data_IF_515738151698
#
_entry.id   IF_515738151698
#
_cell.length_a   1.000
_cell.length_b   1.000
_cell.length_c   1.000
_cell.angle_alpha   90.00
_cell.angle_beta   90.00
_cell.angle_gamma   90.00
#
_symmetry.space_group_name_H-M   'P 1'
#
loop_
_entity.id
_entity.type
_entity.pdbx_description
1 polymer ?
#
# COMPACT_ATOMS: atom_id res chain seq x y z
N UNK A 1 -0.78 8.31 17.16
CA UNK A 1 -0.62 7.22 16.14
C UNK A 1 1.28 7.64 16.14
N UNK A 2 1.56 7.01 17.37
CA UNK A 2 3.00 7.22 18.07
C UNK A 2 3.80 6.36 17.11
N UNK A 3 5.37 7.49 17.21
CA UNK A 3 6.91 6.69 16.68
C UNK A 3 6.97 5.52 17.32
N UNK A 4 6.14 4.46 16.82
CA UNK A 4 6.91 2.98 17.68
C UNK A 4 8.56 2.82 17.45
N UNK A 5 8.82 2.63 16.78
CA UNK A 5 10.80 2.70 16.34
C UNK A 5 11.46 3.68 17.12
N UNK A 6 10.63 4.64 17.91
CA UNK A 6 11.69 5.31 19.06
C UNK A 6 11.05 5.18 20.32
N UNK A 7 10.25 4.26 20.33
CA UNK A 7 9.79 4.36 21.57
C UNK A 7 10.28 2.76 21.89
N UNK A 8 10.92 2.06 21.17
CA UNK A 8 11.42 0.51 21.18
C UNK A 8 12.24 0.51 22.74
N UNK A 9 12.53 -0.65 23.23
CA UNK A 9 13.37 -0.91 24.34
C UNK A 9 14.76 -1.00 23.67
N UNK A 10 15.18 -1.23 22.43
CA UNK A 10 16.14 -1.01 21.95
C UNK A 10 16.99 0.65 21.97
N UNK A 11 16.09 0.88 21.83
CA UNK A 11 16.40 2.89 21.92
C UNK A 11 16.66 3.28 23.47
N UNK A 12 16.22 2.60 24.02
CA UNK A 12 16.13 2.77 25.46
C UNK A 12 17.62 2.15 26.38
N UNK A 13 17.54 1.51 26.13
CA UNK A 13 19.25 0.60 26.48
C UNK A 13 20.15 1.50 25.97
N UNK A 14 19.79 1.67 24.95
CA UNK A 14 20.86 2.27 24.19
C UNK A 14 21.61 3.65 24.59
N UNK A 15 20.42 4.51 25.27
CA UNK A 15 20.16 5.69 25.86
C UNK A 15 20.99 5.36 27.40
N UNK A 16 20.23 4.76 27.85
CA UNK A 16 21.13 4.46 29.36
C UNK A 16 22.65 3.66 29.12
N UNK A 17 22.87 2.97 27.93
CA UNK A 17 24.42 3.13 28.07
C UNK A 17 25.39 4.03 27.71
N UNK A 18 24.53 5.58 26.96
CA UNK A 18 25.47 6.39 27.31
C UNK A 18 25.39 7.35 28.47
N UNK A 19 24.85 6.78 29.40
CA UNK A 19 24.67 7.76 30.96
C UNK A 19 26.19 6.86 31.88
N UNK A 20 26.62 8.11 32.83
CA UNK A 20 28.29 7.38 33.18
C UNK A 20 27.87 6.43 34.31
N UNK A 21 27.00 6.29 34.56
CA UNK A 21 26.42 4.80 35.59
C UNK A 21 25.90 4.13 35.09
N UNK A 22 26.60 2.88 34.18
CA UNK A 22 26.97 2.20 33.30
C UNK A 22 26.66 0.71 34.15
N UNK A 23 25.17 -0.14 33.65
CA UNK A 23 25.24 -1.21 34.42
C UNK A 23 25.79 -2.04 32.87
N UNK A 24 26.73 -3.21 32.66
CA UNK A 24 27.08 -3.56 32.21
C UNK A 24 25.89 -5.22 31.88
N UNK A 25 24.89 -5.36 30.72
CA UNK A 25 23.92 -6.08 30.33
C UNK A 25 24.31 -7.20 29.81
N UNK A 26 23.44 -8.19 30.35
CA UNK A 26 23.73 -9.67 29.82
C UNK A 26 23.76 -9.35 28.05
N UNK A 27 24.29 -9.72 27.52
CA UNK A 27 24.34 -10.41 26.34
C UNK A 27 22.70 -10.70 24.98
N UNK A 28 22.46 -11.10 26.72
CA UNK A 28 21.01 -11.61 26.06
C UNK A 28 19.81 -10.83 26.08
N UNK A 29 19.67 -9.90 26.66
CA UNK A 29 19.31 -9.11 26.67
C UNK A 29 18.95 -8.05 25.46
N UNK A 30 20.53 -7.58 25.04
CA UNK A 30 20.56 -6.93 23.89
C UNK A 30 20.47 -7.48 22.37
N UNK A 31 20.11 -8.66 22.59
CA UNK A 31 20.06 -9.66 21.45
C UNK A 31 18.49 -9.92 21.13
N UNK A 32 17.72 -10.23 22.36
CA UNK A 32 16.06 -9.66 22.11
C UNK A 32 15.49 -8.31 22.04
N UNK A 33 16.39 -6.91 22.61
CA UNK A 33 15.78 -6.12 21.86
C UNK A 33 16.23 -5.81 20.60
N UNK A 34 16.91 -6.16 20.01
CA UNK A 34 17.46 -6.07 18.39
C UNK A 34 16.83 -6.87 17.49
N UNK A 35 16.20 -7.88 18.16
CA UNK A 35 15.52 -9.03 17.18
C UNK A 35 13.88 -8.16 17.39
N UNK A 36 13.62 -7.64 18.32
CA UNK A 36 11.93 -6.70 18.44
C UNK A 36 12.24 -5.82 17.14
N UNK A 37 13.40 -5.33 17.50
CA UNK A 37 13.67 -3.95 16.60
C UNK A 37 13.56 -4.24 15.08
N UNK A 38 14.51 -5.30 14.63
CA UNK A 38 14.52 -6.21 12.94
C UNK A 38 13.11 -6.17 12.95
N UNK A 39 12.20 -7.19 13.82
CA UNK A 39 10.80 -7.27 13.53
C UNK A 39 10.01 -6.28 12.70
N UNK A 40 9.89 -5.16 13.97
CA UNK A 40 8.90 -4.00 13.93
C UNK A 40 9.70 -3.04 12.58
N UNK A 41 10.80 -2.60 12.39
CA UNK A 41 11.43 -2.43 11.19
C UNK A 41 10.86 -2.93 9.53
N UNK A 42 10.84 -4.33 9.57
CA UNK A 42 10.91 -5.26 8.32
C UNK A 42 8.77 -4.94 8.44
N UNK A 43 8.28 -5.13 9.60
CA UNK A 43 6.54 -4.49 9.44
C UNK A 43 6.55 -3.47 9.21
N UNK A 44 6.84 -2.45 9.78
CA UNK A 44 6.55 -1.27 9.10
C UNK A 44 6.99 -0.78 7.47
N UNK A 45 7.94 -1.50 7.30
CA UNK A 45 8.17 -1.66 5.40
C UNK A 45 7.20 -2.54 4.84
N UNK A 46 6.68 -3.89 5.45
CA UNK A 46 5.99 -4.63 4.44
C UNK A 46 4.57 -3.81 3.99
N UNK A 47 4.12 -2.94 4.80
CA UNK A 47 2.05 -2.78 4.66
C UNK A 47 2.21 -1.92 3.69
N UNK A 48 3.05 -0.35 3.15
CA UNK A 48 3.05 0.38 2.18
C UNK A 48 3.49 1.27 2.42
N UNK A 49 4.76 1.09 1.00
CA UNK A 49 5.64 2.01 0.79
C UNK A 49 5.24 3.59 0.80
N UNK A 50 4.78 4.04 1.57
CA UNK A 50 4.59 5.56 2.03
C UNK A 50 5.29 6.83 2.06
N UNK A 51 5.33 7.94 1.89
CA UNK A 51 6.62 8.92 2.31
C UNK A 51 6.29 8.87 4.37
N UNK A 52 5.43 8.41 4.37
CA UNK A 52 5.57 8.79 5.83
C UNK A 52 6.42 7.52 6.61
N UNK A 53 6.31 6.35 6.44
CA UNK A 53 7.47 5.24 6.49
C UNK A 53 8.57 5.59 6.06
N UNK A 54 9.05 6.09 5.29
CA UNK A 54 10.29 6.40 4.57
C UNK A 54 11.08 7.85 6.22
N UNK A 55 10.06 8.70 6.06
CA UNK A 55 10.46 9.64 6.94
C UNK A 55 10.71 9.39 8.53
N UNK A 56 9.64 8.05 8.90
CA UNK A 56 10.01 7.54 10.31
C UNK A 56 10.93 6.38 10.19
N UNK A 57 11.65 5.74 9.22
CA UNK A 57 13.03 5.05 9.23
C UNK A 57 13.74 6.45 9.16
N UNK A 58 13.70 7.22 8.49
CA UNK A 58 15.18 8.37 8.49
C UNK A 58 15.32 8.92 9.98
N UNK A 59 14.19 9.16 10.32
CA UNK A 59 14.17 9.99 11.30
C UNK A 59 14.99 8.93 12.86
N UNK A 60 14.50 7.82 12.86
CA UNK A 60 14.92 6.69 13.82
C UNK A 60 16.71 6.47 13.56
N UNK A 61 17.03 6.48 12.56
CA UNK A 61 18.51 6.45 11.92
C UNK A 61 19.00 7.41 12.47
N UNK A 62 18.65 9.17 12.08
CA UNK A 62 19.17 10.02 12.39
C UNK A 62 19.34 10.11 14.11
N UNK A 63 18.49 9.68 14.95
CA UNK A 63 18.76 9.44 16.25
C UNK A 63 19.77 9.01 17.11
N UNK A 64 19.65 7.62 16.26
CA UNK A 64 20.29 6.12 16.66
C UNK A 64 22.05 6.81 15.92
N UNK A 65 22.02 7.72 14.99
CA UNK A 65 23.09 8.19 14.69
C UNK A 65 24.01 9.48 15.68
N UNK A 66 23.50 9.94 16.29
CA UNK A 66 24.18 10.88 17.35
C UNK A 66 24.73 9.91 18.58
N UNK A 67 24.25 8.50 18.85
CA UNK A 67 24.38 7.46 20.08
C UNK A 67 25.95 7.14 20.17
N UNK A 68 26.52 6.89 18.95
CA UNK A 68 28.09 6.65 19.15
C UNK A 68 28.86 7.62 19.17
N UNK A 69 28.46 9.05 18.73
CA UNK A 69 29.71 9.93 18.98
C UNK A 69 29.47 10.13 20.64
N UNK A 70 28.18 9.93 21.23
CA UNK A 70 27.74 10.14 22.94
C UNK A 70 28.66 8.89 23.44
N UNK A 71 28.85 7.64 23.00
CA UNK A 71 29.65 6.70 23.38
C UNK A 71 30.99 7.26 23.14
N UNK A 72 31.99 7.32 21.87
CA UNK A 72 32.82 7.70 22.03
C UNK A 72 33.20 8.45 22.89
N UNK A 73 32.43 9.67 23.59
CA UNK A 73 32.83 10.47 24.90
C UNK A 73 33.42 9.82 26.12
N UNK A 74 33.07 8.72 26.04
CA UNK A 74 32.94 8.08 27.34
C UNK A 74 34.10 7.40 27.67
N UNK A 75 35.06 7.45 28.88
CA UNK A 75 36.48 6.73 28.49
C UNK A 75 36.11 4.99 28.97
N UNK A 76 35.33 4.48 29.51
CA UNK A 76 34.90 3.36 29.78
C UNK A 76 33.54 2.90 29.16
N UNK A 77 33.85 2.53 27.54
CA UNK A 77 32.49 2.64 27.13
C UNK A 77 32.42 1.26 26.97
N UNK A 78 30.88 1.13 26.42
CA UNK A 78 30.27 -0.55 26.50
C UNK A 78 30.31 -0.72 25.12
N UNK A 79 31.26 -1.69 24.58
CA UNK A 79 31.53 -2.10 23.34
C UNK A 79 30.24 -3.25 22.73
N UNK A 80 29.56 -3.48 23.88
CA UNK A 80 28.36 -4.54 23.00
C UNK A 80 27.40 -3.26 22.96
N UNK A 81 26.61 -2.03 23.71
CA UNK A 81 25.79 -1.21 22.81
C UNK A 81 26.36 -0.79 21.43
N UNK A 82 27.40 -0.41 21.40
CA UNK A 82 28.72 0.22 19.95
C UNK A 82 27.94 -1.06 19.06
N UNK A 83 28.23 -1.93 19.29
CA UNK A 83 28.03 -3.16 18.06
C UNK A 83 26.46 -3.22 17.83
N UNK A 84 25.65 -2.62 19.07
CA UNK A 84 23.92 -3.32 18.42
C UNK A 84 23.51 -2.02 17.63
N UNK A 85 24.10 -0.64 18.40
CA UNK A 85 23.87 0.76 17.84
C UNK A 85 24.81 0.61 15.54
N UNK A 86 25.40 0.22 15.65
CA UNK A 86 26.06 -0.38 14.45
C UNK A 86 24.91 -1.02 13.97
N UNK A 87 24.57 -2.68 14.12
CA UNK A 87 23.76 -3.07 13.74
C UNK A 87 21.99 -2.76 13.32
N UNK A 88 21.66 -2.14 14.67
CA UNK A 88 20.65 -0.84 14.30
C UNK A 88 20.35 -0.10 12.81
N UNK A 89 21.73 0.36 13.42
CA UNK A 89 22.09 1.63 12.18
C UNK A 89 22.07 0.93 10.79
N UNK A 90 22.58 -0.41 10.32
CA UNK A 90 23.13 -1.36 9.48
C UNK A 90 21.18 -1.85 8.77
N UNK A 91 20.55 -2.28 9.71
CA UNK A 91 19.01 -2.66 9.74
C UNK A 91 18.09 -1.36 8.47
N UNK A 92 18.30 -0.31 9.59
CA UNK A 92 17.67 0.98 9.15
C UNK A 92 17.94 1.64 7.52
N UNK A 93 19.35 1.34 7.22
CA UNK A 93 19.88 1.50 6.03
C UNK A 93 19.66 0.81 4.97
N UNK A 94 19.44 -0.72 5.56
CA UNK A 94 18.51 -1.77 4.87
C UNK A 94 17.45 -1.59 4.40
N UNK A 95 16.44 -1.75 5.39
CA UNK A 95 15.28 -0.88 4.94
C UNK A 95 14.83 0.46 3.55
N UNK A 96 15.96 1.80 4.12
CA UNK A 96 15.77 2.61 3.31
C UNK A 96 15.83 2.32 2.04
N UNK A 97 17.30 1.59 1.79
CA UNK A 97 17.73 0.78 0.47
C UNK A 97 17.35 -0.25 -0.34
N UNK A 98 16.43 -1.15 0.21
CA UNK A 98 15.57 -2.21 -0.10
C UNK A 98 13.87 -0.60 -0.51
N UNK A 99 13.65 0.28 -0.04
CA UNK A 99 12.12 0.78 -0.43
C UNK A 99 12.55 1.40 -1.39
N UNK A 100 13.52 1.90 -1.57
CA UNK A 100 14.34 3.00 -2.70
C UNK A 100 14.35 2.34 -4.18
N UNK A 101 14.56 0.87 -3.44
CA UNK A 101 15.40 -0.05 -5.07
C UNK A 101 13.72 -0.33 -5.62
N UNK A 102 12.61 -0.66 -4.56
CA UNK A 102 11.38 -1.04 -4.99
C UNK A 102 11.04 0.11 -5.85
N UNK A 103 11.00 1.56 -5.14
CA UNK A 103 10.30 2.87 -5.90
C UNK A 103 10.74 3.07 -7.29
N UNK A 104 12.36 2.41 -7.65
CA UNK A 104 13.02 2.50 -8.58
C UNK A 104 12.87 1.64 -9.62
N UNK A 105 12.62 0.15 -8.91
CA UNK A 105 12.20 -0.55 -10.31
C UNK A 105 10.70 -1.18 -9.60
N UNK A 106 9.53 -0.81 -9.71
CA UNK A 106 8.53 -1.13 -10.02
C UNK A 106 8.01 -2.55 -9.88
N UNK A 107 9.25 -3.11 -11.30
CA UNK A 107 8.60 -4.68 -11.23
C UNK A 107 8.89 -5.87 -10.14
N UNK A 108 9.60 -5.13 -9.22
CA UNK A 108 10.12 -5.99 -7.55
C UNK A 108 8.94 -5.46 -7.08
N UNK A 109 8.72 -4.20 -6.38
CA UNK A 109 7.57 -3.29 -5.70
C UNK A 109 6.91 -4.24 -5.93
N UNK A 110 6.34 -5.03 -5.10
CA UNK A 110 4.82 -5.86 -4.86
C UNK A 110 4.66 -6.94 -5.86
N UNK A 111 5.55 -7.84 -5.56
CA UNK A 111 5.34 -9.09 -5.83
C UNK A 111 3.94 -9.64 -5.15
N UNK A 112 3.83 -8.83 -3.59
CA UNK A 112 2.50 -8.83 -3.15
C UNK A 112 1.29 -8.80 -4.18
N UNK A 113 0.58 -9.69 -4.48
CA UNK A 113 -0.09 -9.54 -5.61
C UNK A 113 -1.58 -8.50 -5.20
N UNK A 114 -1.32 -7.57 -4.33
CA UNK A 114 -2.60 -6.41 -4.43
C UNK A 114 -2.03 -5.61 -5.37
N UNK A 115 -2.10 -6.17 -6.82
CA UNK A 115 -3.30 -5.51 -7.13
C UNK A 115 -4.32 -5.52 -7.01
N UNK A 116 -5.16 -4.45 -6.80
CA UNK A 116 -5.84 -3.30 -5.84
C UNK A 116 -6.99 -4.85 -6.35
N UNK A 117 -7.16 -6.04 -6.15
CA UNK A 117 -8.65 -6.73 -6.69
C UNK A 117 -9.88 -6.23 -5.78
N UNK A 118 -10.81 -5.70 -6.86
CA UNK A 118 -12.17 -5.06 -6.24
C UNK A 118 -12.47 -6.28 -5.38
N UNK A 119 -13.00 -5.41 -4.50
CA UNK A 119 -13.73 -7.02 -3.44
C UNK A 119 -15.12 -7.10 -4.29
N UNK A 120 -15.91 -6.13 -5.00
CA UNK A 120 -17.21 -6.44 -6.21
C UNK A 120 -17.13 -7.23 -6.98
N UNK A 121 -18.03 -8.07 -7.40
CA UNK A 121 -17.49 -9.57 -8.73
C UNK A 121 -19.05 -9.60 -9.39
N UNK A 122 -19.18 -9.81 -10.24
CA UNK A 122 -20.46 -9.78 -10.76
C UNK A 122 -21.10 -10.95 -9.83
N UNK A 123 -22.76 -10.81 -9.68
CA UNK A 123 -23.02 -11.80 -8.75
C UNK A 123 -23.77 -12.68 -10.31
N UNK A 124 -23.73 -14.55 -9.78
CA UNK A 124 -24.63 -15.22 -10.56
C UNK A 124 -25.81 -14.58 -11.92
N UNK A 125 -25.46 -15.24 -13.35
CA UNK A 125 -26.67 -14.55 -14.09
C UNK A 125 -26.18 -12.86 -14.47
N UNK A 126 -25.49 -12.75 -14.22
CA UNK A 126 -24.79 -10.82 -15.09
C UNK A 126 -23.55 -11.25 -15.37
N UNK A 127 -23.37 -10.47 -17.14
CA UNK A 127 -22.25 -11.19 -17.81
C UNK A 127 -21.59 -10.00 -18.42
N UNK A 128 -20.41 -9.53 -18.71
CA UNK A 128 -19.11 -8.36 -19.31
C UNK A 128 -20.33 -7.88 -20.27
N UNK A 129 -21.07 -8.65 -21.27
CA UNK A 129 -22.49 -8.10 -22.07
C UNK A 129 -23.10 -7.30 -21.47
N UNK A 130 -23.24 -7.50 -20.43
CA UNK A 130 -24.11 -6.59 -19.30
C UNK A 130 -23.81 -5.10 -19.07
N UNK A 131 -22.63 -4.94 -18.92
CA UNK A 131 -22.06 -3.89 -18.02
C UNK A 131 -21.84 -2.86 -19.75
N UNK A 132 -22.21 -3.83 -20.65
CA UNK A 132 -21.93 -2.68 -22.57
C UNK A 132 -23.50 -1.64 -22.41
N UNK A 133 -24.06 -2.54 -21.81
CA UNK A 133 -25.59 -1.50 -21.77
C UNK A 133 -25.23 -0.16 -20.86
N UNK A 134 -24.32 -0.18 -19.77
CA UNK A 134 -24.06 0.69 -18.86
C UNK A 134 -22.92 1.69 -19.66
N UNK A 135 -21.78 0.80 -19.99
CA UNK A 135 -20.33 1.70 -20.44
C UNK A 135 -20.79 2.52 -21.93
N UNK A 136 -21.79 2.16 -22.94
CA UNK A 136 -22.17 2.85 -23.73
C UNK A 136 -22.45 3.87 -23.77
N UNK A 137 -23.97 4.61 -23.08
CA UNK A 137 -24.42 5.74 -22.90
C UNK A 137 -23.75 6.34 -21.54
N UNK A 138 -22.82 5.81 -20.97
CA UNK A 138 -21.64 6.40 -19.73
C UNK A 138 -21.10 7.50 -20.97
N UNK A 139 -20.39 6.73 -21.81
CA UNK A 139 -19.18 7.32 -22.29
C UNK A 139 -20.13 8.16 -23.99
N UNK A 140 -21.09 7.97 -24.19
CA UNK A 140 -21.54 8.86 -25.11
C UNK A 140 -22.55 10.07 -24.65
N UNK A 141 -22.92 9.78 -23.16
CA UNK A 141 -22.95 10.98 -22.36
C UNK A 141 -22.27 12.00 -21.85
N UNK A 142 -20.95 11.93 -22.63
CA UNK A 142 -19.67 12.00 -21.87
C UNK A 142 -19.63 12.07 -20.26
N UNK A 143 -20.22 11.79 -19.25
CA UNK A 143 -20.85 11.69 -17.52
C UNK A 143 -19.32 11.61 -17.17
N UNK A 144 -18.30 10.68 -17.55
CA UNK A 144 -16.81 10.80 -16.74
C UNK A 144 -16.02 11.80 -17.27
N UNK A 145 -15.31 12.28 -16.41
CA UNK A 145 -14.12 13.31 -16.08
C UNK A 145 -13.19 12.64 -15.65
N UNK A 146 -11.53 12.80 -15.92
CA UNK A 146 -10.57 12.27 -15.11
C UNK A 146 -10.24 13.15 -13.94
N UNK A 147 -9.06 13.12 -13.34
CA UNK A 147 -8.45 13.40 -12.25
C UNK A 147 -7.54 14.75 -13.02
N UNK A 148 -7.81 14.77 -14.31
CA UNK A 148 -6.81 16.12 -15.06
C UNK A 148 -8.45 16.57 -15.41
N UNK A 149 -9.57 16.80 -15.23
CA UNK A 149 -10.42 17.10 -15.45
C UNK A 149 -11.07 17.57 -17.20
N UNK A 150 -10.23 16.45 -17.69
CA UNK A 150 -10.71 16.20 -19.44
C UNK A 150 -11.94 15.09 -19.35
N UNK A 151 -12.60 14.86 -20.40
CA UNK A 151 -13.86 13.89 -20.56
C UNK A 151 -12.68 12.62 -20.67
N UNK A 152 -13.38 11.70 -20.03
CA UNK A 152 -12.55 10.23 -19.78
C UNK A 152 -13.02 9.55 -21.30
N UNK A 153 -12.09 8.69 -21.97
CA UNK A 153 -11.62 8.34 -23.25
C UNK A 153 -12.50 7.12 -23.03
N UNK A 154 -13.25 5.97 -23.67
CA UNK A 154 -13.87 4.92 -23.73
C UNK A 154 -12.91 3.72 -22.93
N UNK A 155 -11.68 3.86 -23.82
CA UNK A 155 -11.04 2.99 -23.03
C UNK A 155 -10.72 2.97 -21.33
N UNK A 156 -10.55 4.42 -21.00
CA UNK A 156 -10.54 4.35 -19.41
C UNK A 156 -11.71 3.76 -18.64
N UNK A 157 -12.31 4.27 -19.55
CA UNK A 157 -13.97 3.83 -19.13
C UNK A 157 -14.03 1.83 -18.77
N UNK A 158 -13.53 1.43 -19.75
CA UNK A 158 -13.86 0.25 -19.40
C UNK A 158 -12.70 -0.31 -19.02
N UNK A 159 -11.37 0.25 -18.59
CA UNK A 159 -10.51 -0.40 -17.84
C UNK A 159 -10.88 -0.37 -15.85
N UNK A 160 -11.82 0.84 -15.70
CA UNK A 160 -12.48 1.04 -14.66
C UNK A 160 -13.24 0.29 -13.97
N UNK A 161 -14.00 -0.58 -15.24
CA UNK A 161 -15.02 -1.31 -15.23
C UNK A 161 -14.60 -3.04 -15.20
N UNK A 162 -13.67 -2.97 -15.87
CA UNK A 162 -13.21 -4.39 -15.84
C UNK A 162 -12.36 -4.40 -14.45
N UNK A 163 -11.33 -4.01 -13.93
CA UNK A 163 -11.17 -3.52 -13.00
C UNK A 163 -12.25 -3.59 -11.50
N UNK A 164 -13.20 -2.75 -11.69
CA UNK A 164 -13.97 -2.15 -10.78
C UNK A 164 -15.02 -4.11 -10.46
N UNK A 165 -15.40 -4.92 -11.40
CA UNK A 165 -16.27 -6.60 -11.55
C UNK A 165 -14.72 -7.82 -11.38
N UNK A 166 -13.27 -7.30 -11.47
CA UNK A 166 -12.61 -8.43 -11.50
C UNK A 166 -12.81 -9.07 -13.03
N UNK A 167 -13.11 -8.44 -14.22
CA UNK A 167 -13.30 -9.61 -15.41
C UNK A 167 -12.72 -8.43 -16.51
N UNK A 168 -13.16 -9.31 -17.33
CA UNK A 168 -12.20 -9.16 -18.66
C UNK A 168 -13.53 -8.44 -19.93
N UNK A 169 -13.31 -7.36 -20.36
CA UNK A 169 -14.43 -7.08 -21.54
C UNK A 169 -13.71 -7.91 -23.00
N UNK A 170 -13.10 -8.27 -23.76
CA UNK A 170 -12.84 -9.02 -24.84
C UNK A 170 -13.77 -7.71 -26.00
N UNK A 171 -13.11 -7.28 -26.84
CA UNK A 171 -13.88 -6.49 -27.96
C UNK A 171 -14.81 -6.25 -27.76
N UNK A 172 -14.80 -5.17 -27.08
CA UNK A 172 -16.08 -4.03 -26.63
C UNK A 172 -16.70 -3.71 -27.83
N UNK A 173 -16.01 -3.58 -28.98
CA UNK A 173 -16.49 -2.94 -30.24
C UNK A 173 -17.90 -3.84 -30.30
N UNK A 174 -17.52 -5.16 -30.87
CA UNK A 174 -18.09 -6.51 -31.12
C UNK A 174 -19.66 -6.59 -29.96
N UNK A 175 -19.29 -6.09 -28.82
CA UNK A 175 -20.26 -6.60 -28.14
C UNK A 175 -20.89 -5.73 -28.07
N UNK A 176 -20.34 -4.30 -27.92
CA UNK A 176 -21.30 -2.87 -28.18
C UNK A 176 -22.55 -3.00 -29.53
N UNK A 177 -21.78 -3.50 -30.55
CA UNK A 177 -22.57 -3.84 -31.82
C UNK A 177 -23.68 -5.19 -31.36
N UNK A 178 -22.99 -5.69 -30.83
CA UNK A 178 -23.83 -6.70 -30.13
C UNK A 178 -25.37 -6.70 -29.78
N UNK A 179 -24.86 -5.34 -28.38
CA UNK A 179 -26.20 -5.15 -27.53
C UNK A 179 -26.71 -4.13 -28.25
N UNK A 180 -26.76 -3.27 -29.24
CA UNK A 180 -27.00 -1.90 -29.94
C UNK A 180 -27.89 -2.70 -31.12
N UNK A 181 -28.00 -3.58 -31.59
CA UNK A 181 -28.44 -4.60 -32.38
C UNK A 181 -29.20 -5.23 -32.37
N UNK A 182 -29.87 -5.82 -30.94
CA UNK A 182 -30.74 -6.51 -30.29
C UNK A 182 -31.88 -6.43 -30.90
N UNK A 183 -32.73 -7.60 -31.64
CA UNK A 183 -34.09 -7.06 -32.48
C UNK A 183 -34.90 -7.07 -32.10
N UNK A 184 -34.77 -7.80 -30.52
CA UNK A 184 -36.17 -8.06 -29.07
C UNK A 184 -35.13 -7.48 -27.61
N UNK A 185 -35.99 -6.77 -26.75
CA UNK A 185 -35.17 -6.02 -25.65
C UNK A 185 -33.88 -5.61 -25.83
N UNK A 186 -33.59 -4.37 -26.33
CA UNK A 186 -32.72 -3.66 -27.13
C UNK A 186 -31.77 -3.34 -25.47
N UNK A 187 -32.23 -3.21 -24.87
CA UNK A 187 -31.67 -2.91 -23.06
C UNK A 187 -32.13 -3.53 -21.74
N UNK A 188 -32.03 -4.68 -21.63
CA UNK A 188 -32.47 -6.02 -20.76
C UNK A 188 -32.10 -5.54 -19.57
N UNK A 189 -30.59 -5.16 -19.87
CA UNK A 189 -30.21 -4.52 -17.97
C UNK A 189 -30.96 -3.05 -17.49
N UNK A 190 -30.79 -2.01 -18.45
CA UNK A 190 -31.72 -0.75 -17.94
C UNK A 190 -32.75 -0.83 -17.42
N UNK A 191 -33.94 -1.86 -18.80
CA UNK A 191 -35.50 -2.34 -18.25
C UNK A 191 -35.01 -2.81 -17.23
N UNK A 192 -34.62 -3.43 -16.57
CA UNK A 192 -34.91 -4.36 -15.08
C UNK A 192 -34.29 -3.23 -13.85
N UNK A 193 -32.99 -2.53 -14.71
CA UNK A 193 -32.45 -1.68 -13.34
C UNK A 193 -33.85 -0.26 -13.01
N UNK A 194 -34.44 0.38 -14.62
CA UNK A 194 -35.88 1.25 -14.25
C UNK A 194 -37.12 0.51 -13.90
N UNK A 195 -37.31 -0.80 -13.60
CA UNK A 195 -38.42 -1.24 -12.89
C UNK A 195 -37.91 -1.52 -11.39
N UNK A 196 -36.83 -2.09 -10.89
CA UNK A 196 -36.65 -1.69 -9.85
C UNK A 196 -36.50 -0.39 -9.30
N UNK A 197 -36.20 0.92 -9.71
CA UNK A 197 -36.58 2.32 -9.51
C UNK A 197 -37.78 2.42 -8.98
N UNK A 198 -38.41 2.05 -10.07
CA UNK A 198 -40.40 2.25 -10.42
C UNK A 198 -40.34 1.56 -8.59
N UNK A 199 -40.16 0.35 -8.67
CA UNK A 199 -40.83 0.20 -7.25
C UNK A 199 -40.41 0.49 -6.11
N UNK A 200 -38.88 0.71 -5.70
CA UNK A 200 -38.98 1.38 -4.56
C UNK A 200 -39.15 2.51 -4.53
N UNK A 201 -39.35 3.26 -5.54
CA UNK A 201 -40.07 4.41 -5.40
C UNK A 201 -41.70 4.64 -5.21
N UNK A 202 -42.35 3.35 -5.14
CA UNK A 202 -43.68 3.50 -4.35
C UNK A 202 -43.82 2.88 -2.96
N UNK A 203 -42.43 2.36 -2.81
CA UNK A 203 -42.33 1.89 -1.21
C UNK A 203 -42.09 3.33 -0.26
#
# INVERSE_FOLDING_TARGET
MDNLLIQEELLSLLKEATQASHVQLEPCVWQNAYENFCRHAEKLTESECSSKVMRTIDHARIELEQIPKRLYAIPDRDTTAELYCSKALNVLRGELRIITFELSHPTFAGQNEKMFVSPLHLSEGFHPTNLVEIITPFFEMGLCVTAEKRLAKLTEIIRVFEWAFNITIPNYAVLRNAAINRKIHQTPLLDKMREILIRLSQQ
#
